data_IF_265400262837
#
_entry.id   IF_265400262837
#
_cell.length_a   1.000
_cell.length_b   1.000
_cell.length_c   1.000
_cell.angle_alpha   90.00
_cell.angle_beta   90.00
_cell.angle_gamma   90.00
#
_symmetry.space_group_name_H-M   'P 1'
#
loop_
_entity.id
_entity.type
_entity.pdbx_description
1 polymer ?
#
# COMPACT_ATOMS: atom_id res chain seq x y z
N UNK A 1 -5.04 19.28 -1.90
CA UNK A 1 -4.01 20.82 -2.03
C UNK A 1 -4.15 21.64 -3.16
N UNK A 2 -4.85 20.88 -4.36
CA UNK A 2 -5.52 21.75 -5.53
C UNK A 2 -6.68 22.41 -5.72
N UNK A 3 -6.67 23.41 -4.96
CA UNK A 3 -8.46 23.93 -4.94
C UNK A 3 -9.19 23.93 -6.46
N UNK A 4 -8.79 23.73 -7.14
CA UNK A 4 -9.45 24.45 -8.70
C UNK A 4 -9.69 22.81 -8.93
N UNK A 5 -8.81 21.88 -8.47
CA UNK A 5 -9.13 20.40 -8.82
C UNK A 5 -10.59 19.86 -8.08
N UNK A 6 -10.43 20.23 -6.67
CA UNK A 6 -11.63 20.01 -5.72
C UNK A 6 -13.06 20.46 -5.97
N UNK A 7 -12.92 21.76 -6.84
CA UNK A 7 -14.18 22.25 -6.65
C UNK A 7 -14.86 21.86 -8.46
N UNK A 8 -13.69 21.00 -9.24
CA UNK A 8 -13.93 20.48 -10.43
C UNK A 8 -14.88 18.92 -10.06
N UNK A 9 -14.30 18.52 -8.87
CA UNK A 9 -14.79 17.33 -8.62
C UNK A 9 -16.24 17.52 -7.79
N UNK A 10 -16.69 18.41 -7.27
CA UNK A 10 -17.76 18.76 -6.60
C UNK A 10 -18.78 19.17 -7.84
N UNK A 11 -18.50 20.11 -8.62
CA UNK A 11 -19.23 20.42 -9.42
C UNK A 11 -19.59 18.68 -10.76
N UNK A 12 -18.92 17.77 -10.52
CA UNK A 12 -18.64 16.90 -10.84
C UNK A 12 -19.85 15.87 -10.74
N UNK A 13 -19.71 16.35 -9.67
CA UNK A 13 -20.54 15.22 -8.63
C UNK A 13 -21.91 15.76 -7.90
N UNK A 14 -22.14 17.15 -7.99
CA UNK A 14 -23.55 17.87 -7.73
C UNK A 14 -23.35 18.39 -6.50
N UNK A 15 -21.93 18.15 -5.97
CA UNK A 15 -21.60 18.64 -4.36
C UNK A 15 -21.53 20.31 -4.64
N UNK A 16 -21.48 21.03 -3.70
CA UNK A 16 -21.53 22.60 -3.46
C UNK A 16 -19.94 23.03 -3.69
N UNK A 17 -19.42 23.91 -4.65
CA UNK A 17 -17.90 24.38 -4.13
C UNK A 17 -17.60 25.14 -2.97
N UNK A 18 -18.49 25.39 -2.43
CA UNK A 18 -17.79 25.49 -0.73
C UNK A 18 -17.67 24.64 -0.05
N UNK A 19 -17.81 23.03 -0.14
CA UNK A 19 -16.75 22.16 0.27
C UNK A 19 -15.87 21.66 -0.22
N UNK A 20 -14.96 22.81 -1.15
CA UNK A 20 -14.28 22.44 -1.70
C UNK A 20 -13.27 22.85 -0.88
N UNK A 21 -12.11 22.90 -0.79
CA UNK A 21 -10.82 22.93 0.31
C UNK A 21 -9.20 22.32 -0.81
N UNK A 22 -8.37 23.80 -0.29
CA UNK A 22 -7.20 23.55 -1.12
C UNK A 22 -6.04 23.91 0.02
N UNK A 23 -4.63 23.81 -0.51
CA UNK A 23 -3.79 23.59 0.86
C UNK A 23 -3.38 22.69 1.10
N UNK A 24 -2.27 22.33 2.39
CA UNK A 24 -1.51 21.36 2.80
C UNK A 24 -2.41 20.81 3.98
N UNK A 25 -3.65 21.84 4.35
CA UNK A 25 -4.29 21.72 5.89
C UNK A 25 -5.74 21.77 5.23
N UNK A 26 -5.94 22.03 3.96
CA UNK A 26 -7.37 21.89 3.57
C UNK A 26 -8.34 20.98 3.93
N UNK A 27 -7.75 19.46 5.01
CA UNK A 27 -8.43 18.37 5.11
C UNK A 27 -9.18 18.48 6.39
N UNK A 28 -8.19 19.63 7.26
CA UNK A 28 -9.00 20.18 8.56
C UNK A 28 -10.25 20.91 8.40
N UNK A 29 -10.36 21.50 7.37
CA UNK A 29 -11.69 22.23 7.43
C UNK A 29 -13.11 21.48 6.85
N UNK A 30 -11.97 20.42 6.03
CA UNK A 30 -13.12 18.97 5.58
C UNK A 30 -13.60 18.58 6.52
N UNK A 31 -13.14 18.31 7.75
CA UNK A 31 -13.25 17.57 8.71
C UNK A 31 -14.22 18.35 9.70
N UNK A 32 -14.37 19.74 9.72
CA UNK A 32 -15.28 20.32 10.62
C UNK A 32 -16.90 19.88 9.91
N UNK A 33 -16.84 19.72 8.76
CA UNK A 33 -18.37 19.24 8.01
C UNK A 33 -18.69 17.85 8.56
N UNK A 34 -20.17 17.53 8.22
CA UNK A 34 -20.82 16.24 8.70
C UNK A 34 -20.57 15.42 8.37
N UNK A 35 -20.05 14.95 7.16
CA UNK A 35 -19.42 13.61 6.88
C UNK A 35 -19.36 12.90 7.26
N UNK A 36 -19.73 11.56 7.52
CA UNK A 36 -19.86 10.34 8.49
C UNK A 36 -18.52 9.88 7.99
N UNK A 37 -18.51 9.78 7.08
CA UNK A 37 -16.95 8.77 6.18
C UNK A 37 -15.96 9.65 5.27
N UNK A 38 -14.70 9.45 5.52
CA UNK A 38 -13.59 10.25 4.65
C UNK A 38 -12.67 9.00 3.99
N UNK A 39 -13.14 8.98 2.82
CA UNK A 39 -11.93 8.81 2.05
C UNK A 39 -10.62 8.92 1.63
N UNK A 40 -10.03 8.52 1.72
CA UNK A 40 -8.43 9.02 2.13
C UNK A 40 -7.37 8.59 0.84
N UNK A 41 -7.74 9.27 0.32
CA UNK A 41 -6.99 8.92 -1.40
C UNK A 41 -5.66 9.82 -1.51
N UNK A 42 -5.31 10.64 -0.65
CA UNK A 42 -4.31 11.27 -0.59
C UNK A 42 -2.78 10.59 -0.79
N UNK A 43 -1.60 11.40 -1.53
CA UNK A 43 0.01 10.92 -1.62
C UNK A 43 -0.01 9.82 -0.05
N UNK A 44 0.83 8.91 -0.31
CA UNK A 44 0.85 8.05 0.67
C UNK A 44 1.52 8.49 2.16
N UNK A 45 2.47 9.63 1.76
CA UNK A 45 3.14 10.41 2.61
C UNK A 45 2.27 11.24 3.88
N UNK A 46 0.96 11.48 3.01
CA UNK A 46 0.09 12.20 4.10
C UNK A 46 -0.84 11.30 5.17
N UNK A 47 -1.51 10.18 4.65
CA UNK A 47 -2.11 9.27 5.07
C UNK A 47 -2.27 9.22 6.54
N UNK A 48 -0.97 9.18 7.17
CA UNK A 48 -0.86 8.70 8.53
C UNK A 48 -1.21 10.09 9.22
N UNK A 49 -0.95 11.34 9.15
CA UNK A 49 -1.42 12.26 9.27
C UNK A 49 -2.66 12.50 9.21
N UNK A 50 -3.57 12.04 8.04
CA UNK A 50 -5.02 12.79 7.79
C UNK A 50 -5.67 11.19 8.49
N UNK A 51 -5.11 9.96 8.49
CA UNK A 51 -5.66 9.36 9.13
C UNK A 51 -6.28 9.68 10.96
N UNK A 52 -5.25 9.89 11.41
CA UNK A 52 -4.99 10.43 12.72
C UNK A 52 -6.29 11.69 12.59
N UNK A 53 -6.34 12.29 12.29
CA UNK A 53 -7.14 13.69 12.17
C UNK A 53 -8.73 13.09 11.91
N UNK A 54 -8.92 12.36 11.22
CA UNK A 54 -10.22 11.65 10.54
C UNK A 54 -11.17 11.24 11.86
N UNK A 55 -10.17 9.97 12.08
CA UNK A 55 -10.19 9.61 13.91
C UNK A 55 -10.65 10.46 14.59
N UNK A 56 -9.81 11.02 14.94
CA UNK A 56 -9.76 12.72 15.85
C UNK A 56 -11.20 13.37 16.22
N UNK A 57 -11.42 13.35 14.52
CA UNK A 57 -12.91 13.86 14.56
C UNK A 57 -13.81 12.89 14.25
N UNK A 58 -13.66 12.16 14.93
CA UNK A 58 -14.97 11.09 15.10
C UNK A 58 -15.85 10.38 14.06
N UNK A 59 -14.85 10.45 12.83
CA UNK A 59 -15.49 9.69 11.55
C UNK A 59 -14.82 8.67 11.52
N UNK A 60 -15.51 7.75 10.23
CA UNK A 60 -15.18 6.26 9.97
C UNK A 60 -14.16 6.49 8.40
N UNK A 61 -13.39 5.69 8.37
CA UNK A 61 -12.29 5.96 7.34
C UNK A 61 -12.17 4.60 6.38
N UNK A 62 -12.13 4.90 5.42
CA UNK A 62 -11.23 4.46 4.08
C UNK A 62 -10.38 4.64 3.72
N UNK A 63 -9.02 3.71 3.80
CA UNK A 63 -8.00 4.42 3.81
C UNK A 63 -7.31 3.53 2.45
N UNK A 64 -6.78 4.45 1.25
CA UNK A 64 -6.00 3.67 0.46
C UNK A 64 -4.25 3.36 1.18
N UNK A 65 -4.34 2.04 0.30
CA UNK A 65 -2.54 1.52 0.55
C UNK A 65 -1.94 2.47 -0.33
N UNK A 66 -0.45 2.67 0.13
CA UNK A 66 0.11 2.17 1.04
C UNK A 66 -0.62 3.15 2.46
N UNK A 67 -0.59 2.92 3.26
CA UNK A 67 -1.32 4.03 4.61
C UNK A 67 0.43 4.76 4.97
N UNK A 68 1.64 4.31 4.94
CA UNK A 68 2.75 5.01 5.17
C UNK A 68 3.72 5.07 4.29
N UNK A 69 4.95 5.68 4.05
CA UNK A 69 6.43 5.53 3.68
C UNK A 69 7.68 5.43 4.61
N UNK A 70 7.37 5.34 5.68
CA UNK A 70 8.57 5.41 6.84
C UNK A 70 7.59 4.74 8.07
N UNK A 71 8.49 4.20 9.13
CA UNK A 71 8.51 3.60 10.39
C UNK A 71 7.81 4.62 11.27
N UNK A 72 8.19 6.03 11.24
CA UNK A 72 7.51 6.46 12.40
C UNK A 72 6.11 6.91 11.63
N UNK A 73 5.50 7.11 10.79
CA UNK A 73 3.90 7.00 9.81
C UNK A 73 3.59 5.83 10.63
N UNK A 74 4.34 4.26 10.02
CA UNK A 74 3.50 3.07 10.22
C UNK A 74 2.88 3.33 11.54
N UNK A 75 4.06 3.76 12.54
CA UNK A 75 3.33 3.64 14.32
C UNK A 75 2.30 4.88 14.09
N UNK A 76 2.34 6.19 13.88
CA UNK A 76 1.27 7.27 13.61
C UNK A 76 0.18 6.24 13.15
N UNK A 77 0.17 5.90 11.97
CA UNK A 77 -1.20 5.26 11.73
C UNK A 77 -1.81 4.03 12.62
N UNK A 78 -1.22 2.94 13.21
CA UNK A 78 -1.10 2.10 14.52
C UNK A 78 -1.76 2.58 15.48
N UNK A 79 -1.01 3.72 15.87
CA UNK A 79 -2.05 4.81 17.13
C UNK A 79 -3.21 4.72 16.59
N UNK A 80 -3.93 5.74 15.15
CA UNK A 80 -4.78 6.11 15.12
C UNK A 80 -5.90 4.31 14.74
N UNK A 81 -5.65 3.60 14.46
CA UNK A 81 -6.04 2.31 14.42
C UNK A 81 -6.52 2.09 16.25
N UNK A 82 -5.92 2.13 16.76
CA UNK A 82 -6.50 1.79 17.91
C UNK A 82 -7.29 2.80 18.94
N UNK A 83 -6.92 4.22 18.17
CA UNK A 83 -7.72 4.79 18.77
C UNK A 83 -9.56 4.59 18.35
N UNK A 84 -9.35 4.23 16.87
CA UNK A 84 -10.30 4.01 16.18
C UNK A 84 -11.00 2.58 16.71
N UNK A 85 -10.54 1.96 17.87
CA UNK A 85 -11.02 0.85 17.90
C UNK A 85 -12.09 0.80 18.86
N UNK A 86 -11.21 2.02 20.11
CA UNK A 86 -11.65 2.36 21.32
C UNK A 86 -13.25 3.15 20.92
N UNK A 87 -12.78 4.54 19.91
CA UNK A 87 -13.99 4.91 19.67
C UNK A 87 -14.89 4.39 18.76
N UNK A 88 -14.98 2.88 18.50
CA UNK A 88 -15.86 1.78 17.69
C UNK A 88 -15.70 2.82 16.25
N UNK A 89 -14.87 3.30 15.80
CA UNK A 89 -14.94 3.87 14.36
C UNK A 89 -14.43 2.95 13.44
N UNK A 90 -15.03 2.32 12.20
CA UNK A 90 -14.56 1.92 11.42
C UNK A 90 -13.04 2.49 10.60
N UNK A 91 -12.29 1.21 10.36
CA UNK A 91 -11.23 1.57 9.14
C UNK A 91 -11.52 0.60 8.02
N UNK A 92 -11.71 0.77 6.88
CA UNK A 92 -11.13 -0.25 5.98
C UNK A 92 -10.31 0.44 4.86
N UNK A 93 -9.84 -0.94 4.36
CA UNK A 93 -8.18 -0.86 3.92
C UNK A 93 -8.71 -0.79 2.14
N UNK A 94 -7.78 -0.09 1.15
CA UNK A 94 -7.79 -0.03 0.00
C UNK A 94 -7.18 -1.31 -0.57
N UNK A 95 -6.61 -2.52 0.22
CA UNK A 95 -6.18 -3.14 -0.48
C UNK A 95 -6.90 -4.31 -0.96
N UNK A 96 -7.82 -4.00 -2.42
CA UNK A 96 -8.52 -4.35 -3.31
C UNK A 96 -8.75 -5.94 -3.39
N UNK A 97 -7.27 -6.37 -3.20
CA UNK A 97 -7.20 -7.96 -3.51
C UNK A 97 -8.08 -8.47 -2.53
N UNK A 98 -8.26 -8.09 -1.07
CA UNK A 98 -8.97 -8.85 -0.19
C UNK A 98 -10.47 -8.87 -0.34
N UNK A 99 -11.19 -8.31 -1.22
CA UNK A 99 -12.31 -7.77 -1.25
C UNK A 99 -12.28 -8.63 -2.86
N UNK A 100 -11.80 -9.38 -3.47
CA UNK A 100 -11.32 -10.46 -4.98
C UNK A 100 -12.44 -11.49 -4.36
N UNK A 101 -13.24 -11.83 -4.65
CA UNK A 101 -14.36 -12.89 -5.19
C UNK A 101 -13.43 -13.98 -5.38
N UNK A 102 -12.44 -14.36 -6.11
CA UNK A 102 -11.68 -15.51 -5.99
C UNK A 102 -10.56 -15.97 -4.93
N UNK A 103 -9.90 -14.58 -4.73
CA UNK A 103 -9.02 -14.73 -3.22
C UNK A 103 -10.01 -15.32 -2.06
N UNK A 104 -10.86 -14.81 -2.07
CA UNK A 104 -11.71 -15.15 -0.78
C UNK A 104 -11.73 -16.54 -1.39
N UNK A 105 -12.21 -16.90 -2.14
CA UNK A 105 -12.59 -18.35 -2.10
C UNK A 105 -11.22 -19.59 -2.09
N UNK A 106 -9.97 -18.69 -2.27
CA UNK A 106 -8.49 -19.39 -2.56
C UNK A 106 -8.17 -19.45 -1.40
N UNK A 107 -8.65 -18.58 -0.44
CA UNK A 107 -7.73 -18.32 1.32
C UNK A 107 -8.05 -19.64 2.10
N UNK A 108 -8.90 -20.14 2.05
CA UNK A 108 -9.56 -21.22 3.33
C UNK A 108 -9.05 -22.46 2.66
N UNK A 109 -9.29 -22.72 1.49
CA UNK A 109 -8.95 -24.19 0.74
C UNK A 109 -6.76 -24.06 1.02
N UNK A 110 -6.04 -23.02 0.50
CA UNK A 110 -4.95 -22.96 0.84
C UNK A 110 -4.80 -23.22 2.38
N UNK A 111 -4.77 -22.59 3.21
CA UNK A 111 -4.70 -22.55 4.73
C UNK A 111 -5.10 -24.19 5.39
N UNK A 112 -6.07 -24.53 4.44
CA UNK A 112 -6.76 -25.83 4.68
C UNK A 112 -5.50 -26.84 3.91
N UNK A 113 -4.08 -26.76 3.50
CA UNK A 113 -3.29 -27.54 2.49
C UNK A 113 -3.78 -27.99 1.50
N UNK A 114 -4.70 -27.30 0.49
CA UNK A 114 -4.66 -27.48 -0.90
C UNK A 114 -3.47 -28.18 -1.61
N UNK A 115 -2.57 -27.24 -1.37
CA UNK A 115 -0.94 -27.20 -1.91
C UNK A 115 -0.35 -27.77 -1.19
N UNK A 116 -0.57 -27.79 0.22
CA UNK A 116 0.08 -28.85 1.55
C UNK A 116 0.97 -27.56 2.37
N UNK A 117 1.77 -27.50 3.06
CA UNK A 117 2.51 -26.59 3.65
C UNK A 117 3.27 -25.85 2.56
N UNK A 118 2.91 -24.39 3.21
CA UNK A 118 3.61 -23.48 2.27
C UNK A 118 5.53 -23.50 2.48
N UNK A 119 6.04 -23.61 1.77
CA UNK A 119 7.26 -23.75 2.01
C UNK A 119 8.40 -22.42 1.39
N UNK A 120 7.35 -21.69 0.28
CA UNK A 120 8.31 -19.90 -0.08
C UNK A 120 6.73 -19.95 -1.58
N UNK A 121 7.86 -18.91 -1.72
CA UNK A 121 6.88 -18.14 -3.27
C UNK A 121 7.77 -16.90 -3.85
N UNK A 122 6.88 -16.75 -4.85
CA UNK A 122 7.42 -14.92 -5.51
C UNK A 122 6.45 -14.39 -5.77
N UNK A 123 6.56 -13.03 -5.93
CA UNK A 123 5.94 -12.11 -5.98
C UNK A 123 6.20 -11.04 -7.45
N UNK A 124 5.45 -11.06 -7.70
CA UNK A 124 5.82 -10.42 -9.35
C UNK A 124 4.92 -9.12 -9.39
N UNK A 125 5.62 -7.81 -9.37
CA UNK A 125 4.49 -6.47 -9.79
C UNK A 125 5.72 -6.23 -10.97
N UNK A 126 5.69 -6.51 -12.09
CA UNK A 126 6.59 -5.98 -13.29
C UNK A 126 5.57 -5.78 -14.12
N UNK A 127 5.33 -4.04 -14.54
CA UNK A 127 4.89 -3.72 -15.44
C UNK A 127 5.78 -2.18 -16.34
N UNK A 128 4.91 -1.71 -17.15
CA UNK A 128 5.53 -0.65 -17.56
C UNK A 128 5.79 0.82 -16.67
N UNK A 129 6.34 1.54 -17.39
CA UNK A 129 6.16 2.82 -16.77
C UNK A 129 5.16 3.44 -16.33
N UNK A 130 5.22 3.85 -14.65
CA UNK A 130 4.39 5.13 -14.74
C UNK A 130 3.79 6.44 -15.02
N UNK A 131 2.60 6.83 -14.83
CA UNK A 131 2.63 8.36 -15.58
C UNK A 131 3.47 9.46 -15.00
N UNK A 132 3.82 10.33 -15.52
CA UNK A 132 4.67 11.61 -15.13
C UNK A 132 4.19 12.75 -15.43
N UNK A 133 4.16 13.46 -14.53
CA UNK A 133 3.39 14.84 -14.38
C UNK A 133 4.93 16.17 -14.38
N UNK A 134 5.19 16.78 -15.81
CA UNK A 134 6.34 17.39 -15.92
C UNK A 134 6.08 18.52 -14.71
N UNK A 135 6.96 19.54 -14.27
CA UNK A 135 6.86 20.61 -13.79
C UNK A 135 6.35 21.72 -14.29
N UNK A 136 4.86 22.18 -13.67
CA UNK A 136 4.49 23.66 -14.43
C UNK A 136 5.59 24.61 -13.68
N UNK A 137 5.93 26.24 -14.60
CA UNK A 137 6.17 27.04 -14.52
C UNK A 137 5.97 28.21 -13.22
N UNK A 138 5.00 27.71 -13.29
CA UNK A 138 3.89 28.54 -11.52
C UNK A 138 3.90 27.40 -10.28
N UNK A 139 4.58 26.12 -10.36
CA UNK A 139 4.97 25.29 -9.40
C UNK A 139 5.39 25.39 -8.08
N UNK A 140 4.74 25.57 -7.43
CA UNK A 140 6.28 25.55 -6.21
C UNK A 140 6.84 23.81 -5.70
N UNK A 141 7.48 24.05 -5.45
CA UNK A 141 8.38 22.93 -4.68
C UNK A 141 7.31 21.98 -4.55
N UNK A 142 6.42 22.26 -3.66
CA UNK A 142 5.23 21.73 -2.52
C UNK A 142 4.07 21.25 -3.93
N UNK A 143 4.11 21.80 -4.55
CA UNK A 143 2.93 22.03 -5.72
C UNK A 143 3.44 20.67 -6.59
N UNK A 144 4.29 21.02 -7.19
CA UNK A 144 4.99 19.75 -7.96
C UNK A 144 5.10 18.33 -7.24
N UNK A 145 5.69 18.39 -6.31
CA UNK A 145 5.70 17.25 -5.30
C UNK A 145 4.47 16.41 -5.36
N UNK A 146 3.21 17.23 -4.68
CA UNK A 146 2.38 16.37 -4.79
C UNK A 146 1.12 16.43 -6.07
N UNK A 147 1.80 17.06 -7.02
CA UNK A 147 1.26 16.55 -7.98
C UNK A 147 1.50 15.62 -8.54
N UNK A 148 3.45 15.47 -8.91
CA UNK A 148 3.90 13.94 -9.37
C UNK A 148 4.72 13.13 -8.22
N UNK A 149 3.78 13.10 -6.93
CA UNK A 149 4.33 12.37 -5.87
C UNK A 149 4.64 10.60 -6.25
N UNK A 150 4.12 10.42 -7.19
CA UNK A 150 4.26 8.75 -7.30
C UNK A 150 5.49 8.37 -7.90
N UNK A 151 6.55 9.78 -8.56
CA UNK A 151 8.32 9.23 -9.12
C UNK A 151 8.87 9.72 -7.73
N UNK A 152 8.30 10.50 -6.87
CA UNK A 152 8.73 11.07 -5.81
C UNK A 152 9.42 9.99 -4.30
N UNK A 153 10.19 8.68 -4.47
CA UNK A 153 10.18 7.86 -2.90
C UNK A 153 9.59 8.35 -1.59
N UNK A 154 9.52 10.08 -1.48
CA UNK A 154 9.62 10.48 -0.07
C UNK A 154 8.00 10.47 -0.22
N UNK A 155 7.04 11.21 -1.69
CA UNK A 155 5.63 11.35 -1.22
C UNK A 155 5.02 9.68 -1.23
N UNK A 156 5.80 8.52 -1.61
CA UNK A 156 5.14 7.00 -2.01
C UNK A 156 5.49 5.63 -1.61
N UNK A 157 6.67 6.28 -0.71
CA UNK A 157 7.49 4.94 0.01
C UNK A 157 8.05 3.86 -1.51
N UNK A 158 8.09 4.73 -2.75
CA UNK A 158 8.55 3.44 -4.18
C UNK A 158 7.72 2.52 -4.12
N UNK A 159 8.76 1.98 -5.26
CA UNK A 159 7.58 1.04 -6.40
C UNK A 159 7.25 -0.03 -5.66
N UNK A 160 8.00 -0.55 -4.85
CA UNK A 160 7.56 -1.72 -4.10
C UNK A 160 6.56 -1.50 -3.12
N UNK A 161 6.73 -0.85 -2.13
CA UNK A 161 5.55 0.24 -1.03
C UNK A 161 3.99 0.63 -2.05
N UNK A 162 4.32 1.09 -2.97
CA UNK A 162 3.27 1.68 -3.44
C UNK A 162 2.72 1.13 -4.17
N UNK A 163 3.39 -0.09 -5.35
CA UNK A 163 2.71 -0.62 -6.08
C UNK A 163 2.35 -2.20 -5.98
N UNK A 164 4.04 -2.79 -5.12
CA UNK A 164 3.78 -4.39 -5.14
C UNK A 164 3.15 -4.67 -4.04
N UNK A 165 2.95 -3.52 -3.00
CA UNK A 165 1.96 -4.27 -1.61
C UNK A 165 0.94 -5.02 -2.12
N UNK A 166 0.40 -4.55 -3.23
CA UNK A 166 -0.78 -5.73 -3.21
C UNK A 166 -0.80 -7.11 -3.62
N UNK A 167 0.32 -7.43 -4.48
CA UNK A 167 0.92 -8.72 -4.09
C UNK A 167 1.26 -9.30 -2.78
N UNK A 168 2.22 -8.41 -2.41
CA UNK A 168 3.00 -8.75 -1.22
C UNK A 168 1.84 -9.13 0.13
N UNK A 169 1.20 -8.65 -0.26
CA UNK A 169 0.05 -8.48 1.02
C UNK A 169 -1.30 -9.67 0.42
N UNK A 170 -1.18 -10.19 -0.60
CA UNK A 170 -1.54 -11.36 -0.58
C UNK A 170 -1.01 -12.45 0.08
N UNK A 171 0.50 -12.14 -0.39
CA UNK A 171 1.48 -13.73 0.29
C UNK A 171 1.32 -13.51 1.55
N UNK A 172 1.12 -12.66 2.27
CA UNK A 172 1.19 -11.78 3.91
C UNK A 172 -0.39 -12.61 4.53
N UNK A 173 -1.43 -12.74 3.95
CA UNK A 173 -2.81 -13.03 4.16
C UNK A 173 -2.53 -14.61 3.52
N UNK A 174 -2.31 -15.14 2.68
CA UNK A 174 -2.20 -16.66 2.30
C UNK A 174 -1.52 -17.03 3.57
N UNK A 175 -0.14 -17.10 3.44
CA UNK A 175 0.73 -17.05 4.71
C UNK A 175 0.30 -16.99 5.51
N UNK A 176 -0.46 -16.49 6.54
CA UNK A 176 -1.23 -15.94 7.64
C UNK A 176 -0.35 -15.56 8.63
N UNK A 177 0.58 -15.54 8.43
CA UNK A 177 1.93 -14.14 8.39
C UNK A 177 2.49 -13.65 7.88
N UNK A 178 3.33 -12.35 8.82
CA UNK A 178 4.08 -11.06 8.32
C UNK A 178 5.60 -11.66 8.56
N UNK A 179 6.56 -11.29 7.30
CA UNK A 179 8.50 -11.62 7.71
C UNK A 179 8.36 -11.07 8.58
N UNK A 180 9.56 -11.92 9.48
CA UNK A 180 10.86 -11.38 10.46
C UNK A 180 11.51 -10.17 10.09
N UNK A 181 12.05 -10.71 8.67
CA UNK A 181 12.92 -9.56 8.13
C UNK A 181 12.77 -9.71 6.45
N UNK A 182 13.67 -9.10 5.96
CA UNK A 182 14.03 -8.64 4.95
C UNK A 182 15.70 -8.21 4.17
N UNK A 183 16.25 -8.63 2.97
CA UNK A 183 16.99 -7.87 1.99
C UNK A 183 16.93 -7.86 1.21
N UNK A 184 17.18 -6.98 0.35
CA UNK A 184 17.42 -6.56 -0.99
C UNK A 184 17.99 -6.07 -1.38
N UNK A 185 18.02 -5.84 -3.00
CA UNK A 185 18.76 -4.87 -3.93
C UNK A 185 17.60 -4.45 -4.88
N UNK A 186 18.57 -2.79 -5.54
CA UNK A 186 17.56 -2.49 -6.32
C UNK A 186 18.52 -1.43 -7.50
N UNK A 187 17.65 -0.70 -8.34
CA UNK A 187 18.65 -0.24 -9.41
C UNK A 187 17.46 0.73 -9.87
N UNK A 188 17.86 2.27 -10.51
CA UNK A 188 17.25 3.09 -11.38
C UNK A 188 17.81 3.08 -12.98
N UNK A 189 16.90 2.48 -13.34
CA UNK A 189 17.11 1.92 -15.20
C UNK A 189 16.37 3.39 -15.85
N UNK A 190 14.91 3.74 -15.58
CA UNK A 190 14.13 4.60 -16.15
C UNK A 190 14.85 6.16 -15.79
N UNK A 191 14.91 6.51 -16.87
CA UNK A 191 15.39 8.67 -17.27
C UNK A 191 13.85 8.81 -16.86
N UNK A 192 13.46 10.04 -16.33
CA UNK A 192 12.57 10.78 -15.54
C UNK A 192 12.63 11.24 -14.64
N UNK A 193 11.59 12.29 -14.45
CA UNK A 193 11.63 12.65 -13.24
C UNK A 193 11.18 11.80 -12.01
N UNK A 194 11.97 12.54 -10.74
CA UNK A 194 11.71 11.83 -9.21
C UNK A 194 13.07 11.28 -8.88
N UNK A 195 13.11 9.91 -8.12
CA UNK A 195 14.36 9.12 -7.51
C UNK A 195 14.21 8.02 -7.18
N UNK A 196 12.80 7.58 -6.99
CA UNK A 196 12.67 6.08 -6.75
C UNK A 196 13.59 5.31 -7.58
N UNK A 197 13.57 4.47 -6.80
CA UNK A 197 14.26 2.53 -7.82
C UNK A 197 13.05 2.41 -8.80
N UNK A 198 13.15 1.60 -9.70
CA UNK A 198 12.30 1.60 -10.51
C UNK A 198 12.47 -0.38 -11.05
N UNK A 199 13.23 -0.86 -10.38
CA UNK A 199 13.90 -2.38 -10.54
C UNK A 199 14.18 -2.41 -8.81
N UNK A 200 13.49 -3.42 -8.50
CA UNK A 200 13.19 -3.98 -6.56
C UNK A 200 13.19 -5.38 -6.39
N UNK A 201 14.69 -6.07 -6.11
CA UNK A 201 14.29 -7.56 -5.99
C UNK A 201 14.56 -7.72 -4.73
N UNK A 202 13.47 -8.29 -3.68
CA UNK A 202 13.39 -8.22 -2.04
C UNK A 202 13.04 -9.97 -1.77
N UNK A 203 13.94 -10.27 -1.04
CA UNK A 203 13.92 -11.19 -0.60
C UNK A 203 12.93 -11.19 1.33
N UNK A 204 11.97 -11.76 1.45
CA UNK A 204 11.55 -11.78 2.82
C UNK A 204 11.26 -12.91 3.40
N UNK A 205 12.27 -12.82 4.52
CA UNK A 205 11.74 -14.23 5.89
C UNK A 205 10.71 -13.82 6.67
N UNK A 206 10.69 -15.22 6.32
CA UNK A 206 8.89 -15.20 7.08
C UNK A 206 9.23 -16.37 8.80
N UNK A 207 10.75 -17.04 8.85
CA UNK A 207 11.09 -17.59 9.70
C UNK A 207 10.75 -19.21 8.84
N UNK A 208 11.47 -20.04 10.19
CA UNK A 208 11.55 -21.49 9.79
C UNK A 208 11.75 -21.68 8.19
N UNK A 209 12.59 -21.31 7.63
CA UNK A 209 12.88 -21.31 6.35
C UNK A 209 11.70 -21.09 5.52
N UNK A 210 10.95 -20.19 5.24
CA UNK A 210 10.10 -20.03 5.06
C UNK A 210 10.85 -18.39 4.32
N UNK A 211 10.69 -18.31 2.55
CA UNK A 211 11.17 -17.08 2.17
C UNK A 211 9.89 -17.04 1.21
N UNK A 212 10.09 -15.51 0.71
CA UNK A 212 9.41 -15.29 -0.16
C UNK A 212 9.77 -14.10 -0.96
N UNK A 213 10.50 -14.15 -2.27
CA UNK A 213 11.24 -13.35 -3.33
C UNK A 213 10.10 -12.37 -4.04
N UNK A 214 10.24 -11.15 -3.51
CA UNK A 214 9.15 -9.86 -4.31
C UNK A 214 10.41 -9.21 -5.61
N UNK A 215 9.63 -9.17 -6.49
CA UNK A 215 10.13 -8.41 -7.70
C UNK A 215 9.53 -7.41 -7.86
N UNK A 216 9.82 -6.37 -7.97
CA UNK A 216 9.18 -5.21 -8.89
C UNK A 216 9.99 -4.48 -9.56
N UNK A 217 9.39 -3.92 -10.79
CA UNK A 217 9.94 -3.29 -11.76
C UNK A 217 9.02 -2.66 -12.74
N UNK A 218 9.38 -1.22 -13.13
CA UNK A 218 8.72 -0.13 -13.90
C UNK A 218 9.55 0.28 -14.97
N UNK A 219 9.23 -0.65 -16.25
CA UNK A 219 10.38 -0.43 -17.09
C UNK A 219 9.82 -0.82 -18.68
N UNK A 220 9.07 -0.33 -19.46
CA UNK A 220 8.77 -0.41 -20.97
C UNK A 220 9.48 -1.28 -21.43
N UNK A 221 8.96 -2.17 -22.46
CA UNK A 221 9.49 -2.82 -23.26
C UNK A 221 10.02 -4.23 -22.62
N UNK A 222 9.87 -4.55 -21.05
CA UNK A 222 10.01 -5.95 -20.88
C UNK A 222 8.99 -6.28 -20.60
N UNK A 223 9.26 -8.05 -20.19
CA UNK A 223 8.20 -8.47 -20.15
C UNK A 223 7.36 -8.44 -18.58
N UNK A 224 5.66 -8.50 -18.68
CA UNK A 224 4.94 -8.14 -17.73
C UNK A 224 4.89 -8.96 -17.20
N UNK A 225 4.25 -8.84 -15.63
CA UNK A 225 3.57 -9.57 -15.11
C UNK A 225 3.28 -9.81 -13.04
N UNK A 226 1.64 -9.67 -13.12
CA UNK A 226 1.49 -9.54 -11.69
C UNK A 226 1.30 -10.63 -10.80
N UNK A 227 1.21 -11.26 -10.22
CA UNK A 227 1.36 -12.61 -9.91
C UNK A 227 1.99 -12.71 -8.28
N UNK A 228 0.84 -13.17 -7.16
CA UNK A 228 1.47 -13.78 -5.51
C UNK A 228 1.23 -15.10 -6.02
N UNK A 229 2.87 -16.40 -5.75
CA UNK A 229 2.47 -17.58 -6.29
C UNK A 229 3.35 -18.18 -5.26
N UNK A 230 2.92 -19.03 -4.65
CA UNK A 230 3.33 -20.03 -3.35
C UNK A 230 3.51 -21.45 -3.70
N UNK A 231 4.27 -22.05 -2.98
CA UNK A 231 4.63 -23.37 -3.62
C UNK A 231 4.94 -23.99 -2.05
N UNK A 232 4.32 -25.29 -2.03
CA UNK A 232 3.90 -26.02 -1.14
C UNK A 232 4.56 -27.33 -1.24
N UNK A 233 4.04 -28.27 0.09
CA UNK A 233 4.66 -29.91 -0.31
C UNK A 233 3.67 -30.71 -1.14
N UNK A 234 2.59 -29.73 -1.86
CA UNK A 234 1.47 -30.43 -2.44
C UNK A 234 1.45 -30.40 -3.94
N UNK A 235 2.34 -29.00 -4.17
CA UNK A 235 2.23 -28.18 -5.55
C UNK A 235 1.96 -26.42 -5.23
N UNK A 236 2.16 -26.15 -6.49
CA UNK A 236 2.35 -23.95 -5.99
C UNK A 236 0.19 -23.88 -6.61
N UNK A 237 0.01 -22.52 -6.11
CA UNK A 237 -0.70 -22.02 -6.93
C UNK A 237 -0.58 -19.82 -7.67
N UNK A 238 -1.37 -20.21 -8.24
CA UNK A 238 -0.99 -18.41 -8.36
C UNK A 238 -2.42 -17.91 -8.20
N UNK A 239 -2.29 -17.09 -7.73
CA UNK A 239 -3.81 -16.37 -6.84
C UNK A 239 -4.44 -15.61 -7.82
N UNK A 240 -3.22 -14.72 -8.46
CA UNK A 240 -3.90 -13.67 -9.26
C UNK A 240 -4.54 -14.39 -11.03
N UNK A 241 -3.46 -15.55 -11.20
CA UNK A 241 -4.02 -16.05 -12.21
C UNK A 241 -4.81 -17.26 -11.97
N UNK A 242 -5.15 -17.29 -10.79
CA UNK A 242 -5.96 -19.00 -10.04
C UNK A 242 -5.86 -20.11 -10.69
N UNK A 243 -4.70 -20.28 -10.39
CA UNK A 243 -4.49 -21.42 -11.42
C UNK A 243 -3.65 -22.14 -9.88
N UNK A 244 -3.91 -23.66 -9.64
CA UNK A 244 -3.10 -25.04 -9.19
C UNK A 244 -2.71 -25.73 -9.88
N UNK A 245 -0.72 -25.74 -9.52
CA UNK A 245 -0.29 -27.19 -10.40
C UNK A 245 0.45 -28.12 -8.94
N UNK A 246 -0.07 -29.24 -9.64
CA UNK A 246 0.39 -30.01 -8.53
C UNK A 246 1.25 -30.95 -8.60
N UNK A 247 2.06 -31.39 -8.07
CA UNK A 247 3.28 -31.72 -7.57
C UNK A 247 4.07 -32.94 -8.96
N UNK A 248 2.78 -33.22 -9.67
CA UNK A 248 3.23 -34.02 -11.12
C UNK A 248 3.27 -33.21 -12.17
N UNK A 249 3.45 -31.82 -12.05
CA UNK A 249 3.44 -30.89 -13.02
C UNK A 249 2.14 -30.56 -13.78
N UNK A 250 0.98 -30.86 -12.97
CA UNK A 250 -0.25 -30.82 -13.97
C UNK A 250 -0.91 -29.62 -13.23
N UNK A 251 -1.17 -28.67 -14.66
CA UNK A 251 -2.08 -27.32 -14.19
C UNK A 251 -2.85 -27.67 -14.36
N UNK A 252 -4.14 -26.80 -13.59
CA UNK A 252 -5.53 -27.01 -13.62
C UNK A 252 -6.24 -25.41 -13.09
N UNK A 253 -7.08 -25.05 -13.61
CA UNK A 253 -8.14 -23.68 -12.85
C UNK A 253 -8.69 -24.37 -11.26
N UNK A 254 -8.60 -23.09 -10.39
CA UNK A 254 -9.22 -23.64 -9.20
C UNK A 254 -10.20 -23.94 -9.19
N UNK A 255 -10.48 -24.90 -8.69
CA UNK A 255 -12.18 -25.14 -8.56
C UNK A 255 -13.00 -24.09 -7.31
N UNK A 256 -13.52 -22.93 -8.51
CA UNK A 256 -14.68 -22.31 -7.83
C UNK A 256 -15.98 -22.84 -8.22
N UNK A 257 -16.24 -22.26 -6.73
CA UNK A 257 -18.10 -22.71 -6.56
C UNK A 257 -18.45 -20.79 -7.50
N UNK A 258 -19.31 -21.59 -8.57
CA UNK A 258 -19.63 -20.58 -9.59
C UNK A 258 -21.19 -19.66 -8.61
N UNK A 259 -21.77 -20.90 -8.27
CA UNK A 259 -23.00 -20.33 -7.35
C UNK A 259 -22.92 -19.17 -6.33
N UNK A 260 -21.81 -19.71 -5.10
CA UNK A 260 -21.55 -19.09 -4.17
C UNK A 260 -21.00 -17.24 -4.56
N UNK A 261 -21.14 -17.15 -6.17
CA UNK A 261 -20.53 -16.07 -6.54
C UNK A 261 -22.19 -15.35 -7.15
N UNK A 262 -23.10 -16.04 -7.33
CA UNK A 262 -23.89 -15.15 -8.46
C UNK A 262 -24.28 -13.64 -7.14
N UNK A 263 -24.37 -12.74 -8.49
CA UNK A 263 -24.75 -11.50 -7.92
C UNK A 263 -23.59 -10.80 -7.24
N UNK A 264 -22.35 -11.12 -6.54
CA UNK A 264 -21.25 -10.67 -6.29
C UNK A 264 -20.38 -9.67 -7.82
N UNK A 265 -20.21 -8.45 -7.67
CA UNK A 265 -19.68 -7.45 -8.19
C UNK A 265 -18.16 -8.00 -8.56
N UNK A 266 -17.72 -8.01 -10.19
CA UNK A 266 -16.58 -8.51 -10.56
C UNK A 266 -15.35 -7.58 -10.60
N UNK A 267 -15.90 -6.34 -9.83
CA UNK A 267 -14.74 -5.33 -9.88
C UNK A 267 -14.23 -5.50 -8.10
N UNK A 268 -13.13 -5.67 -7.70
CA UNK A 268 -13.38 -5.82 -6.43
C UNK A 268 -12.72 -4.44 -5.77
N UNK A 269 -12.42 -3.37 -6.71
CA UNK A 269 -12.50 -2.07 -5.85
C UNK A 269 -13.68 -1.47 -5.56
N UNK A 270 -15.18 -2.07 -6.35
CA UNK A 270 -16.55 -2.16 -6.20
C UNK A 270 -16.81 -2.50 -4.63
N UNK A 271 -16.52 -3.71 -4.24
CA UNK A 271 -16.52 -4.33 -3.32
C UNK A 271 -15.77 -4.19 -2.19
N UNK A 272 -14.78 -3.28 -2.24
CA UNK A 272 -14.52 -2.62 -0.80
C UNK A 272 -15.01 -1.77 -0.23
N UNK A 273 -16.07 -1.01 -1.00
CA UNK A 273 -16.35 -0.23 -0.47
C UNK A 273 -17.99 -0.71 -0.36
N UNK A 274 -18.37 -1.51 -1.17
CA UNK A 274 -20.01 -2.11 -1.19
C UNK A 274 -19.63 -2.74 0.80
N UNK A 275 -18.71 -3.80 1.23
CA UNK A 275 -18.15 -3.94 2.01
C UNK A 275 -18.28 -3.06 3.24
N UNK A 276 -17.51 -1.89 3.34
CA UNK A 276 -17.33 -1.13 4.50
C UNK A 276 -19.04 -0.60 4.54
N UNK A 277 -19.89 0.14 3.53
CA UNK A 277 -21.55 0.22 3.24
C UNK A 277 -22.66 -0.63 3.93
N UNK A 278 -21.97 -2.12 3.50
CA UNK A 278 -22.86 -3.13 4.05
C UNK A 278 -22.87 -3.15 5.88
N UNK A 279 -21.36 -2.93 6.43
CA UNK A 279 -20.84 -2.77 7.71
C UNK A 279 -21.26 -2.04 8.77
N UNK A 280 -21.74 -0.60 7.83
CA UNK A 280 -22.21 0.43 8.52
C UNK A 280 -23.38 0.09 8.35
N UNK A 281 -24.14 -0.31 7.87
CA UNK A 281 -25.55 -0.05 7.77
C UNK A 281 -26.84 -1.58 8.37
N UNK A 282 -25.19 -2.49 8.78
CA UNK A 282 -25.89 -3.93 9.70
C UNK A 282 -25.08 -2.86 11.13
N UNK A 283 -24.67 -2.29 11.58
CA UNK A 283 -24.22 -1.98 12.85
C UNK A 283 -23.13 -2.97 13.04
N UNK A 284 -22.26 -3.38 11.91
CA UNK A 284 -21.24 -4.32 12.46
C UNK A 284 -19.85 -3.45 11.99
N UNK A 285 -19.57 -3.82 13.91
CA UNK A 285 -17.76 -3.07 13.50
C UNK A 285 -17.02 -3.87 12.61
N UNK A 286 -16.24 -3.29 11.85
CA UNK A 286 -14.91 -3.57 11.03
C UNK A 286 -13.93 -2.99 10.71
N UNK A 287 -12.81 -3.02 11.07
CA UNK A 287 -11.53 -2.41 11.33
C UNK A 287 -9.90 -3.44 10.14
N UNK A 288 -10.34 -2.80 9.82
CA UNK A 288 -8.46 -3.59 8.61
C UNK A 288 -7.24 -2.85 8.64
N UNK A 289 -7.47 -2.06 9.90
CA UNK A 289 -6.42 -0.94 9.48
C UNK A 289 -4.75 -1.56 9.98
N UNK A 290 -5.07 -2.89 11.13
CA UNK A 290 -3.92 -3.44 11.12
C UNK A 290 -3.09 -4.35 10.18
N UNK A 291 -4.00 -5.10 9.49
CA UNK A 291 -2.71 -5.85 8.02
C UNK A 291 -2.78 -4.78 7.16
N UNK A 292 -3.65 -3.86 6.78
CA UNK A 292 -3.03 -2.74 5.94
C UNK A 292 -1.48 -2.31 6.61
N UNK A 293 -1.47 -1.82 8.05
CA UNK A 293 -0.11 -1.57 8.66
C UNK A 293 0.72 -2.56 8.65
N UNK A 294 0.98 -3.47 8.74
CA UNK A 294 1.90 -4.41 8.48
C UNK A 294 1.82 -5.08 6.97
N UNK A 295 1.18 -5.14 6.20
CA UNK A 295 1.35 -5.00 5.01
C UNK A 295 2.13 -3.69 4.56
N UNK A 296 1.23 -2.28 4.94
CA UNK A 296 2.68 -1.36 4.76
C UNK A 296 4.36 -1.67 5.23
N UNK A 297 4.38 -2.07 6.79
CA UNK A 297 5.66 -2.29 7.06
C UNK A 297 6.48 -3.79 6.49
N UNK A 298 5.74 -4.28 6.15
CA UNK A 298 6.55 -5.24 5.14
C UNK A 298 7.35 -4.60 4.00
N UNK A 299 6.76 -4.31 2.87
CA UNK A 299 6.97 -3.55 1.93
C UNK A 299 7.86 -2.16 2.15
N UNK A 300 7.65 -1.27 3.40
CA UNK A 300 9.14 -0.45 3.83
C UNK A 300 10.00 -1.11 4.11
N UNK A 301 10.10 -1.90 5.18
CA UNK A 301 10.95 -3.12 5.75
C UNK A 301 11.88 -3.44 4.35
N UNK A 302 11.27 -4.16 3.06
CA UNK A 302 12.01 -4.06 1.77
C UNK A 302 12.29 -2.97 1.35
N UNK A 303 11.55 -1.96 1.52
CA UNK A 303 12.06 -0.87 0.36
C UNK A 303 13.42 -0.26 1.18
N UNK A 304 13.40 0.06 2.93
CA UNK A 304 15.22 0.22 3.34
C UNK A 304 15.69 -1.14 3.55
N UNK A 305 15.87 -1.97 3.42
CA UNK A 305 16.76 -2.79 3.15
C UNK A 305 17.48 -3.03 1.78
N UNK A 306 16.47 -2.58 0.90
CA UNK A 306 17.01 -1.91 -0.48
C UNK A 306 17.59 -1.14 -0.86
N UNK A 307 17.73 0.22 -0.31
CA UNK A 307 18.33 1.47 -0.20
C UNK A 307 19.43 1.49 0.79
N UNK A 308 19.13 0.68 1.66
CA UNK A 308 20.39 0.44 3.01
C UNK A 308 21.53 -0.43 2.72
N UNK A 309 20.89 -1.24 1.92
CA UNK A 309 21.71 -2.68 1.58
C UNK A 309 22.04 -3.42 2.66
N UNK A 310 21.23 -3.02 3.99
CA UNK A 310 21.40 -4.03 5.31
C UNK A 310 20.18 -4.25 5.48
N UNK A 311 20.46 -6.22 5.92
CA UNK A 311 19.17 -6.79 6.73
C UNK A 311 18.57 -5.97 7.49
N UNK A 312 16.94 -5.79 7.52
CA UNK A 312 16.00 -4.79 8.25
C UNK A 312 15.14 -5.77 8.91
N UNK A 313 15.05 -5.73 10.16
CA UNK A 313 13.71 -6.81 10.47
C UNK A 313 12.04 -6.01 11.18
N UNK A 314 11.41 -6.47 11.06
CA UNK A 314 10.20 -6.11 11.16
C UNK A 314 10.06 -5.34 12.27
N UNK A 315 10.80 -5.38 13.34
CA UNK A 315 11.05 -5.32 15.04
C UNK A 315 11.66 -3.86 15.16
N UNK A 316 12.30 -3.71 13.83
CA UNK A 316 13.32 -2.39 13.70
C UNK A 316 12.75 -1.30 13.42
N UNK A 317 11.55 -2.01 12.24
CA UNK A 317 10.50 -0.67 12.58
C UNK A 317 9.56 -0.11 13.59
N UNK A 318 8.93 -1.34 14.32
CA UNK A 318 7.92 -1.17 14.61
C UNK A 318 8.02 -0.81 16.36
N UNK A 319 9.48 -1.72 17.16
CA UNK A 319 9.26 -2.14 18.07
C UNK A 319 10.89 -1.82 18.88
N UNK A 320 11.86 -2.09 18.20
CA UNK A 320 13.18 -1.64 18.55
C UNK A 320 13.53 -0.39 18.48
N UNK A 321 13.39 0.34 19.58
CA UNK A 321 13.71 1.97 19.93
C UNK A 321 15.12 2.32 19.38
N UNK A 322 16.22 1.18 19.98
CA UNK A 322 17.39 1.31 19.61
C UNK A 322 17.85 1.23 18.06
N UNK A 323 17.30 0.59 17.19
CA UNK A 323 17.88 0.38 15.94
C UNK A 323 17.63 2.03 15.26
N UNK A 324 18.57 2.00 14.55
CA UNK A 324 18.71 3.36 13.43
C UNK A 324 17.30 3.52 12.70
N UNK A 325 16.84 2.47 12.20
CA UNK A 325 15.59 2.25 11.13
C UNK A 325 13.94 3.00 11.96
N UNK A 326 14.37 3.13 13.46
CA UNK A 326 13.51 2.74 13.88
C UNK A 326 12.53 4.11 13.97
N UNK A 327 13.86 5.44 13.90
CA UNK A 327 13.30 6.87 13.71
C UNK A 327 13.41 6.88 12.17
N UNK A 328 13.65 6.42 11.57
CA UNK A 328 14.20 6.82 10.13
C UNK A 328 12.94 6.92 9.75
N UNK A 329 13.41 8.57 8.60
CA UNK A 329 12.50 9.15 7.95
C UNK A 329 13.12 9.66 6.97
N UNK A 330 12.20 10.05 5.58
CA UNK A 330 12.66 10.85 4.10
C UNK A 330 12.72 11.64 4.91
N UNK A 331 13.33 13.04 3.79
CA UNK A 331 13.66 14.34 4.40
C UNK A 331 12.50 15.09 3.91
N UNK A 332 11.58 14.44 3.30
CA UNK A 332 10.38 15.50 3.09
C UNK A 332 9.54 14.85 4.08
N UNK A 333 8.08 15.81 4.90
CA UNK A 333 7.48 15.17 6.05
C UNK A 333 5.87 16.05 5.59
N UNK A 334 5.02 15.08 6.04
CA UNK A 334 3.87 15.68 5.70
C UNK A 334 3.52 16.96 6.13
N UNK A 335 4.17 17.33 7.43
CA UNK A 335 4.30 18.85 8.18
C UNK A 335 4.65 19.85 7.06
N UNK A 336 5.23 19.41 6.78
CA UNK A 336 6.48 20.31 5.53
C UNK A 336 5.52 21.36 4.30
N UNK A 337 4.27 20.23 4.10
CA UNK A 337 3.18 20.98 3.16
C UNK A 337 2.14 21.67 4.09
N UNK A 338 1.98 21.70 5.33
CA UNK A 338 0.95 22.58 5.69
C UNK A 338 1.46 24.17 6.28
N UNK A 339 3.34 24.02 6.75
CA UNK A 339 3.75 25.03 7.20
C UNK A 339 3.38 26.03 5.78
N UNK A 340 3.75 25.79 4.63
CA UNK A 340 3.67 26.48 3.49
C UNK A 340 5.33 26.86 3.63
N UNK A 341 5.96 26.62 4.07
CA UNK A 341 7.64 26.41 3.84
C UNK A 341 8.15 26.21 2.23
N UNK A 342 9.37 26.33 1.82
CA UNK A 342 10.32 26.36 1.04
C UNK A 342 10.44 24.85 1.43
N UNK A 343 9.61 23.69 0.68
CA UNK A 343 10.22 22.64 0.22
C UNK A 343 11.38 22.11 -0.66
N UNK A 344 12.31 22.01 0.07
CA UNK A 344 13.41 21.86 -0.63
C UNK A 344 13.12 20.21 -1.07
N UNK A 345 13.14 20.47 -2.94
CA UNK A 345 13.28 19.23 -3.54
C UNK A 345 14.18 17.87 -3.45
N UNK A 346 13.52 16.77 -3.42
CA UNK A 346 14.44 15.67 -4.20
C UNK A 346 15.47 15.89 -4.85
N UNK A 347 16.45 15.45 -4.63
CA UNK A 347 17.16 15.30 -6.21
C UNK A 347 17.09 14.84 -6.89
N UNK A 348 16.67 15.18 -8.09
CA UNK A 348 15.92 14.13 -9.26
C UNK A 348 16.81 13.65 -9.77
N UNK A 349 16.61 12.22 -10.61
CA UNK A 349 17.86 11.26 -10.88
C UNK A 349 18.87 10.69 -10.12
N UNK A 350 18.83 11.10 -8.69
CA UNK A 350 19.76 10.76 -7.98
C UNK A 350 19.25 9.64 -6.78
N UNK A 351 20.32 8.66 -6.70
CA UNK A 351 19.74 7.74 -6.04
C UNK A 351 20.86 6.98 -5.05
N UNK A 352 20.19 6.76 -3.84
CA UNK A 352 21.48 5.91 -2.37
C UNK A 352 21.77 5.03 -3.07
N UNK A 353 23.08 5.22 -2.81
CA UNK A 353 24.10 4.25 -3.38
C UNK A 353 24.22 3.02 -1.59
N UNK A 354 24.00 1.92 -1.66
CA UNK A 354 24.12 0.71 -0.23
C UNK A 354 25.61 0.97 0.24
N UNK A 355 25.21 1.04 1.16
CA UNK A 355 26.69 0.96 1.50
C UNK A 355 27.43 2.14 2.16
N UNK A 356 26.62 3.40 1.49
CA UNK A 356 27.53 4.53 1.49
C UNK A 356 26.72 5.52 2.21
#
# INVERSE_FOLDING_TARGET
FFLDKAKAICKAHGCDEKFAFGGGDGYKKLLEGDADIVLLCTPPIFRPLHAEAVIAAGKHLFAEKPIAVDPPGIRRFLKAVEAAKQSKRMILSGTCHRHNWRALQMIKPVRDGIIGEILGGVVYRCHGAIWERPRRPTDTNAAYLANNWYNFREMCGDNLTEQAIHEVDLANWFVGRYPERAMGIGARYRKGTGNGYNCLSVDYDYGKNLHIHAIARQVNGCWDRCCTMLTGTKGQIDVLGSKIVLADGTSKPFPFDTEAIKGINQNMMVNEHMDLLKALNADTYMNEGDFEAMSTATTVMGTLATYTGQMVRMSDLLTNANSPIYNWKWPVQPEDFERGEDIKLPAENEWMVPGK
#
